data_IF_864579253257
#
_entry.id   IF_864579253257
#
_cell.length_a   1.000
_cell.length_b   1.000
_cell.length_c   1.000
_cell.angle_alpha   90.00
_cell.angle_beta   90.00
_cell.angle_gamma   90.00
#
_symmetry.space_group_name_H-M   'P 1'
#
loop_
_entity.id
_entity.type
_entity.pdbx_description
1 polymer ?
#
# COMPACT_ATOMS: atom_id res chain seq x y z
N UNK A 1 38.56 4.18 -13.05
CA UNK A 1 38.14 3.30 -13.85
C UNK A 1 36.56 3.69 -13.39
N UNK A 2 36.09 4.11 -14.33
CA UNK A 2 34.30 4.56 -13.70
C UNK A 2 33.30 3.74 -12.96
N UNK A 3 33.75 2.44 -12.97
CA UNK A 3 33.03 1.37 -12.03
C UNK A 3 33.59 1.45 -10.63
N UNK A 4 34.93 1.36 -10.34
CA UNK A 4 35.42 1.86 -8.79
C UNK A 4 35.45 3.20 -8.67
N UNK A 5 34.72 4.02 -9.50
CA UNK A 5 34.71 5.31 -8.86
C UNK A 5 33.28 5.55 -8.41
N UNK A 6 32.11 4.37 -9.01
CA UNK A 6 30.70 4.52 -9.08
C UNK A 6 30.93 3.38 -7.51
N UNK A 7 31.09 2.48 -7.48
CA UNK A 7 31.26 1.93 -6.33
C UNK A 7 31.69 2.56 -4.87
N UNK A 8 32.79 3.50 -5.26
CA UNK A 8 33.19 4.61 -3.53
C UNK A 8 32.22 5.66 -3.60
N UNK A 9 31.49 5.63 -4.37
CA UNK A 9 30.45 6.90 -4.35
C UNK A 9 29.12 6.26 -3.70
N UNK A 10 28.89 5.08 -3.84
CA UNK A 10 27.82 3.98 -3.17
C UNK A 10 28.22 4.04 -1.99
N UNK A 11 29.61 3.92 -1.84
CA UNK A 11 30.44 3.44 -0.98
C UNK A 11 29.98 4.74 0.59
N UNK A 12 30.56 5.98 -0.01
CA UNK A 12 30.10 6.86 0.68
C UNK A 12 29.12 7.65 0.94
N UNK A 13 27.76 7.07 -0.31
CA UNK A 13 26.18 7.35 0.34
C UNK A 13 26.06 6.44 0.98
N UNK A 14 26.55 4.92 1.68
CA UNK A 14 25.90 4.23 2.47
C UNK A 14 26.39 4.32 3.99
N UNK A 15 26.86 5.95 4.32
CA UNK A 15 27.01 5.88 5.87
C UNK A 15 26.13 7.12 6.22
N UNK A 16 25.43 7.83 4.88
CA UNK A 16 24.27 8.67 5.30
C UNK A 16 23.37 7.97 5.82
N UNK A 17 22.99 8.15 7.24
CA UNK A 17 22.25 7.80 8.16
C UNK A 17 20.94 8.89 7.60
N UNK A 18 20.24 8.09 6.68
CA UNK A 18 18.51 8.50 6.10
C UNK A 18 17.85 8.40 7.40
N UNK A 19 18.02 9.52 8.05
CA UNK A 19 17.14 9.88 8.93
C UNK A 19 15.82 10.62 8.35
N UNK A 20 15.00 9.35 7.64
CA UNK A 20 13.64 9.79 6.76
C UNK A 20 12.78 10.30 8.03
N UNK A 21 12.69 11.61 7.78
CA UNK A 21 11.62 12.06 9.15
C UNK A 21 10.21 11.47 8.15
N UNK A 22 9.89 10.50 8.44
CA UNK A 22 8.29 10.18 8.42
C UNK A 22 7.42 11.29 8.88
N UNK A 23 6.23 11.55 7.70
CA UNK A 23 5.27 12.59 7.93
C UNK A 23 4.74 11.74 9.03
N UNK A 24 3.46 12.75 9.37
CA UNK A 24 2.98 12.12 10.91
C UNK A 24 1.74 11.05 10.65
N UNK A 25 1.02 11.17 9.19
CA UNK A 25 -0.15 10.25 8.73
C UNK A 25 0.41 8.70 8.60
N UNK A 26 1.75 8.90 8.24
CA UNK A 26 2.91 7.62 8.23
C UNK A 26 3.35 6.69 9.16
N UNK A 27 3.32 7.62 10.06
CA UNK A 27 3.43 6.96 11.82
C UNK A 27 2.59 6.52 12.67
N UNK A 28 1.49 6.68 11.65
CA UNK A 28 0.36 6.29 12.59
C UNK A 28 -0.08 5.26 11.50
N UNK A 29 0.48 4.91 10.45
CA UNK A 29 0.15 3.62 10.01
C UNK A 29 0.13 2.22 10.58
N UNK A 30 -0.98 1.98 9.94
CA UNK A 30 -1.36 -0.02 10.31
C UNK A 30 -0.62 -1.00 9.59
N UNK A 31 0.66 -1.86 9.72
CA UNK A 31 1.22 -2.94 8.97
C UNK A 31 0.93 -3.65 9.29
N UNK A 32 0.14 -4.78 8.57
CA UNK A 32 0.01 -6.30 8.89
C UNK A 32 1.50 -7.40 8.45
N UNK A 33 2.08 -7.55 9.26
CA UNK A 33 2.97 -8.29 9.04
C UNK A 33 2.61 -9.90 9.28
N UNK A 34 2.46 -10.75 7.66
CA UNK A 34 2.40 -11.99 7.75
C UNK A 34 3.37 -12.87 7.91
N UNK A 35 3.61 -13.85 8.44
CA UNK A 35 5.11 -14.37 8.05
C UNK A 35 4.72 -15.74 9.31
N UNK A 36 4.86 -17.57 8.81
CA UNK A 36 4.57 -18.58 9.87
C UNK A 36 5.50 -18.56 10.82
N UNK A 37 7.17 -18.10 10.22
CA UNK A 37 8.11 -17.43 11.47
C UNK A 37 7.77 -16.19 12.28
N UNK A 38 7.77 -16.85 13.75
CA UNK A 38 7.83 -16.15 15.11
C UNK A 38 8.40 -14.71 14.45
N UNK A 39 10.15 -15.40 15.15
CA UNK A 39 11.07 -14.69 14.78
C UNK A 39 11.31 -13.89 13.40
N UNK A 40 10.94 -13.85 12.25
CA UNK A 40 10.88 -13.28 11.39
C UNK A 40 9.88 -11.76 11.48
N UNK A 41 9.13 -12.27 12.04
CA UNK A 41 7.64 -11.36 12.29
C UNK A 41 8.10 -10.47 13.71
N UNK A 42 8.90 -10.95 14.41
CA UNK A 42 9.31 -9.84 15.49
C UNK A 42 10.45 -9.26 15.17
N UNK A 43 11.27 -9.32 13.89
CA UNK A 43 12.55 -8.42 13.77
C UNK A 43 11.83 -7.67 12.70
N UNK A 44 11.01 -7.99 11.74
CA UNK A 44 9.74 -6.61 10.80
C UNK A 44 9.42 -5.64 11.89
N UNK A 45 8.74 -6.45 12.82
CA UNK A 45 8.13 -5.66 13.74
C UNK A 45 8.66 -4.37 14.23
N UNK A 46 10.45 -4.96 15.10
CA UNK A 46 11.08 -3.93 16.08
C UNK A 46 11.56 -2.88 14.94
N UNK A 47 11.80 -3.46 13.37
CA UNK A 47 12.66 -2.36 12.61
C UNK A 47 11.65 -1.33 12.26
N UNK A 48 10.47 -1.60 12.04
CA UNK A 48 9.39 -1.01 11.75
C UNK A 48 9.31 0.21 13.19
N UNK A 49 9.16 -0.69 14.26
CA UNK A 49 8.18 0.17 15.28
C UNK A 49 9.86 1.47 15.65
N UNK A 50 10.95 0.95 15.31
CA UNK A 50 11.77 2.00 16.03
C UNK A 50 11.81 2.77 14.55
N UNK A 51 10.86 2.91 14.02
CA UNK A 51 10.64 4.65 12.73
C UNK A 51 9.04 4.84 13.01
N UNK A 52 8.51 4.32 14.38
CA UNK A 52 7.53 4.93 14.87
C UNK A 52 6.40 4.57 14.19
N UNK A 53 6.58 3.60 13.47
CA UNK A 53 4.95 2.48 12.90
C UNK A 53 4.47 1.92 13.55
N UNK A 54 3.17 1.39 13.59
CA UNK A 54 2.87 0.38 13.99
C UNK A 54 2.33 -0.80 13.75
N UNK A 55 2.63 -1.71 14.01
CA UNK A 55 2.63 -3.05 13.84
C UNK A 55 1.91 -4.29 14.04
N UNK A 56 0.94 -5.09 13.62
CA UNK A 56 0.32 -6.13 14.01
C UNK A 56 1.04 -7.56 13.17
N UNK A 57 0.85 -8.50 13.34
CA UNK A 57 1.19 -9.85 13.17
C UNK A 57 0.34 -10.62 12.88
N UNK A 58 -0.03 -12.09 11.91
CA UNK A 58 -0.55 -13.18 11.61
C UNK A 58 0.84 -13.82 11.14
N UNK A 59 0.24 -15.06 11.69
CA UNK A 59 1.43 -16.19 12.00
C UNK A 59 0.73 -17.74 10.55
N UNK A 60 -0.23 -17.36 9.83
CA UNK A 60 -1.11 -18.21 8.90
C UNK A 60 -1.91 -17.28 8.11
N UNK A 61 -2.48 -17.67 6.90
CA UNK A 61 -3.24 -16.67 6.04
C UNK A 61 -4.89 -16.65 6.63
N UNK A 62 -5.16 -17.39 7.22
CA UNK A 62 -6.68 -17.75 8.08
C UNK A 62 -6.51 -16.18 9.27
N UNK A 63 -5.79 -16.57 10.18
CA UNK A 63 -5.43 -15.18 11.07
C UNK A 63 -5.02 -13.59 10.38
N UNK A 64 -4.24 -14.11 9.09
CA UNK A 64 -4.62 -12.47 8.02
C UNK A 64 -5.75 -12.48 7.74
N UNK A 65 -6.57 -13.18 7.06
CA UNK A 65 -8.24 -12.64 6.81
C UNK A 65 -8.61 -12.34 7.86
N UNK A 66 -8.68 -12.91 9.34
CA UNK A 66 -9.29 -12.67 10.41
C UNK A 66 -9.10 -11.02 10.44
N UNK A 67 -7.61 -10.66 10.85
CA UNK A 67 -7.02 -9.51 11.14
C UNK A 67 -7.17 -7.84 9.85
N UNK A 68 -7.38 -8.59 8.52
CA UNK A 68 -7.61 -7.68 7.60
C UNK A 68 -9.35 -7.24 7.63
N UNK A 69 -10.46 -8.08 8.00
CA UNK A 69 -11.40 -8.14 8.00
C UNK A 69 -12.13 -7.26 9.57
N UNK A 70 -11.25 -7.68 10.56
CA UNK A 70 -11.50 -6.79 11.91
C UNK A 70 -11.33 -5.13 11.46
N UNK A 71 -9.95 -4.87 10.80
CA UNK A 71 -10.18 -3.46 10.87
C UNK A 71 -8.54 -3.89 9.55
N UNK A 72 -9.53 -3.15 8.01
CA UNK A 72 -7.87 -3.07 7.06
C UNK A 72 -6.93 -2.15 7.11
N UNK A 73 -5.38 -2.69 7.15
CA UNK A 73 -4.16 -2.28 7.47
C UNK A 73 -3.93 -1.24 6.24
N UNK A 74 -3.20 -0.16 6.51
CA UNK A 74 -2.37 0.39 5.96
C UNK A 74 -1.37 -0.15 4.80
N UNK A 75 -0.87 -1.15 4.64
CA UNK A 75 -0.09 -2.26 4.48
C UNK A 75 0.25 -3.31 4.37
N UNK A 76 0.44 -4.06 4.12
CA UNK A 76 0.48 -5.97 4.12
C UNK A 76 2.27 -6.17 3.47
N UNK A 77 2.85 -6.75 4.62
CA UNK A 77 4.12 -7.24 4.72
C UNK A 77 3.89 -9.25 4.57
N UNK A 78 3.95 -9.70 3.31
CA UNK A 78 3.10 -11.11 2.85
C UNK A 78 3.88 -12.23 2.56
N UNK A 79 4.69 -13.13 3.35
CA UNK A 79 5.01 -14.07 3.25
C UNK A 79 4.47 -14.76 2.21
N UNK A 80 5.13 -15.36 0.86
CA UNK A 80 4.86 -16.29 0.12
C UNK A 80 4.37 -18.15 0.65
N UNK A 81 4.90 -18.25 1.37
CA UNK A 81 5.28 -19.35 2.31
C UNK A 81 4.48 -19.62 3.48
N UNK A 82 2.91 -19.79 3.49
CA UNK A 82 2.24 -20.32 4.59
C UNK A 82 1.85 -21.52 4.91
N UNK A 83 1.74 -21.90 5.60
CA UNK A 83 1.56 -23.14 6.40
C UNK A 83 0.09 -23.85 6.14
N UNK A 84 -0.78 -22.76 5.75
CA UNK A 84 -2.18 -23.11 5.37
C UNK A 84 -2.35 -22.99 4.02
N UNK A 85 -2.30 -21.68 3.97
CA UNK A 85 -2.64 -21.23 2.61
C UNK A 85 -1.15 -20.94 1.69
N UNK A 86 -1.11 -20.73 -0.24
CA UNK A 86 -0.17 -20.04 -0.84
C UNK A 86 -0.35 -18.56 -0.56
N UNK A 87 0.88 -17.61 -0.14
CA UNK A 87 0.90 -16.15 0.11
C UNK A 87 -0.36 -15.63 -1.41
N UNK A 88 0.35 -16.20 -2.57
CA UNK A 88 -0.22 -15.24 -3.71
C UNK A 88 -1.54 -15.52 -4.23
N UNK A 89 -2.08 -16.94 -2.94
CA UNK A 89 -3.61 -17.48 -3.18
C UNK A 89 -4.06 -16.34 -2.47
N UNK A 90 -3.55 -15.99 -1.21
CA UNK A 90 -4.41 -15.20 -0.17
C UNK A 90 -4.18 -13.66 -0.86
N UNK A 91 -3.22 -13.27 -1.39
CA UNK A 91 -2.86 -11.93 -2.20
C UNK A 91 -4.19 -12.00 -3.19
N UNK A 92 -4.84 -12.93 -4.22
CA UNK A 92 -5.77 -13.06 -4.89
C UNK A 92 -7.06 -12.52 -4.30
N UNK A 93 -7.11 -13.40 -2.84
CA UNK A 93 -8.25 -13.37 -2.27
C UNK A 93 -8.36 -11.44 -1.78
N UNK A 94 -7.80 -11.26 -1.04
CA UNK A 94 -7.49 -9.52 -1.21
C UNK A 94 -7.56 -9.15 -2.61
N UNK A 95 -7.30 -9.15 -3.20
CA UNK A 95 -7.51 -8.40 -4.42
C UNK A 95 -8.73 -8.80 -4.90
N UNK A 96 -9.99 -9.44 -3.93
CA UNK A 96 -11.30 -9.57 -4.35
C UNK A 96 -12.07 -8.71 -3.81
N UNK A 97 -11.62 -8.01 -2.84
CA UNK A 97 -12.34 -7.10 -1.85
C UNK A 97 -11.87 -5.76 -2.34
N UNK A 98 -10.23 -5.67 -2.19
CA UNK A 98 -9.14 -4.65 -2.31
C UNK A 98 -8.61 -4.23 -3.19
N UNK A 99 -8.11 -3.29 -3.84
CA UNK A 99 -7.36 -2.84 -5.59
C UNK A 99 -5.97 -3.03 -4.86
N UNK A 100 -5.10 -2.69 -5.47
CA UNK A 100 -3.68 -2.66 -4.77
C UNK A 100 -3.35 -1.00 -4.51
N UNK A 101 -3.91 -0.25 -4.77
CA UNK A 101 -4.17 1.09 -4.44
C UNK A 101 -4.52 1.64 -2.92
N UNK A 102 -6.17 0.71 -2.65
CA UNK A 102 -5.97 1.09 -1.63
C UNK A 102 -5.99 -0.07 -0.07
N UNK A 103 -5.44 -1.28 -0.50
CA UNK A 103 -4.34 -2.40 -0.19
C UNK A 103 -3.30 -2.35 -0.61
N UNK A 104 -1.96 -1.85 -0.47
CA UNK A 104 -0.76 -2.31 -0.36
C UNK A 104 -0.37 -3.86 0.36
N UNK A 105 0.23 -4.53 -0.58
CA UNK A 105 0.51 -5.70 -0.32
C UNK A 105 2.29 -5.55 -0.89
N UNK A 106 3.45 -6.24 -0.13
CA UNK A 106 4.77 -6.29 -0.53
C UNK A 106 4.79 -7.81 -0.03
N UNK A 107 4.80 -8.41 -1.02
CA UNK A 107 5.71 -10.06 -0.94
C UNK A 107 6.84 -9.90 -0.43
N UNK A 108 7.10 -10.94 0.26
CA UNK A 108 8.03 -11.18 0.72
C UNK A 108 8.69 -12.87 0.85
N UNK A 109 10.38 -13.04 0.32
CA UNK A 109 9.96 -14.73 -0.51
C UNK A 109 11.51 -14.93 -0.19
N UNK A 110 11.92 -15.64 -0.11
CA UNK A 110 13.27 -16.22 -0.60
C UNK A 110 13.56 -16.70 -2.36
N UNK A 111 12.28 -17.04 -2.95
CA UNK A 111 12.72 -16.88 -4.52
C UNK A 111 12.69 -15.63 -5.24
N UNK A 112 14.23 -15.37 -5.57
CA UNK A 112 14.70 -14.05 -6.51
C UNK A 112 14.88 -14.07 -7.84
N UNK A 113 13.68 -15.02 -8.40
CA UNK A 113 13.92 -14.99 -9.32
C UNK A 113 12.65 -14.61 -10.47
N UNK A 114 13.45 -13.80 -11.83
CA UNK A 114 12.55 -12.79 -12.53
C UNK A 114 11.25 -13.27 -12.52
N UNK A 115 10.81 -14.46 -12.86
CA UNK A 115 9.74 -14.76 -13.29
C UNK A 115 8.53 -14.88 -12.00
N UNK A 116 9.23 -15.69 -10.76
CA UNK A 116 8.60 -15.05 -9.37
C UNK A 116 7.81 -13.83 -8.96
N UNK A 117 9.05 -13.03 -9.46
CA UNK A 117 8.81 -11.51 -9.16
C UNK A 117 7.70 -11.40 -9.86
N UNK A 118 7.96 -11.03 -10.96
CA UNK A 118 6.45 -11.09 -12.24
C UNK A 118 5.23 -11.31 -11.71
N UNK A 119 5.38 -12.81 -11.71
CA UNK A 119 4.12 -12.63 -11.14
C UNK A 119 3.11 -12.28 -10.15
N UNK A 120 4.18 -12.13 -8.51
CA UNK A 120 3.76 -11.18 -7.69
C UNK A 120 3.46 -10.02 -8.32
N UNK A 121 3.76 -9.54 -8.75
CA UNK A 121 3.37 -7.94 -9.41
C UNK A 121 1.80 -8.26 -10.41
N UNK A 122 2.09 -9.17 -11.51
CA UNK A 122 0.77 -9.14 -11.91
C UNK A 122 -0.36 -9.81 -11.36
N UNK A 123 -0.22 -10.33 -10.32
CA UNK A 123 -1.64 -10.53 -9.47
C UNK A 123 -1.67 -9.72 -8.54
N UNK A 124 -1.02 -8.04 -8.50
CA UNK A 124 -1.30 -7.34 -7.68
C UNK A 124 -0.30 -6.77 -6.77
N UNK A 125 0.28 -7.28 -6.39
CA UNK A 125 1.41 -7.25 -5.37
C UNK A 125 1.92 -5.96 -5.64
N UNK A 126 2.27 -4.70 -4.76
CA UNK A 126 2.44 -3.53 -4.86
C UNK A 126 4.22 -3.41 -5.20
N UNK A 127 5.14 -4.41 -4.45
CA UNK A 127 6.05 -4.50 -4.48
C UNK A 127 6.64 -5.80 -4.06
N UNK A 128 8.37 -6.17 -4.20
CA UNK A 128 8.79 -7.38 -3.61
C UNK A 128 9.80 -7.41 -2.92
N UNK A 129 9.82 -8.20 -1.66
CA UNK A 129 11.50 -8.01 -0.62
C UNK A 129 11.93 -9.21 -0.49
N UNK A 130 12.93 -9.54 -1.30
CA UNK A 130 13.92 -10.58 -1.11
C UNK A 130 14.30 -11.42 0.46
N UNK A 131 14.38 -12.07 0.94
CA UNK A 131 14.93 -12.68 1.89
C UNK A 131 16.30 -13.14 1.88
N UNK A 132 17.23 -12.97 2.35
CA UNK A 132 17.28 -12.32 3.94
C UNK A 132 17.07 -10.81 4.15
N UNK A 133 15.93 -10.35 4.41
CA UNK A 133 15.72 -8.94 4.50
C UNK A 133 16.75 -7.68 5.08
N UNK A 134 16.74 -6.87 3.92
CA UNK A 134 17.50 -5.85 4.29
C UNK A 134 17.23 -4.56 4.64
N UNK A 135 17.33 -4.39 6.17
CA UNK A 135 16.29 -3.05 7.07
C UNK A 135 16.43 -1.89 6.19
N UNK A 136 17.36 -1.32 5.40
CA UNK A 136 17.12 -0.17 4.69
C UNK A 136 16.09 -0.25 3.58
N UNK A 137 16.21 -1.58 2.84
CA UNK A 137 15.58 -1.83 1.71
C UNK A 137 13.97 -2.04 2.10
N UNK A 138 13.59 -2.58 3.13
CA UNK A 138 12.79 -2.87 3.89
C UNK A 138 12.07 -1.59 4.28
N UNK A 139 12.39 -0.26 5.03
CA UNK A 139 11.89 0.70 5.38
C UNK A 139 11.87 1.43 3.76
N UNK A 140 12.47 1.68 3.30
CA UNK A 140 12.19 2.27 2.02
C UNK A 140 11.01 2.19 0.81
N UNK A 141 10.69 0.64 0.58
CA UNK A 141 10.05 0.16 0.17
C UNK A 141 8.55 0.49 0.76
N UNK A 142 8.74 0.30 2.20
CA UNK A 142 7.35 0.54 3.06
C UNK A 142 6.93 1.89 3.10
N UNK A 143 7.54 2.93 3.44
CA UNK A 143 7.42 4.09 2.92
C UNK A 143 7.26 4.74 1.42
N UNK A 144 7.57 4.43 0.55
CA UNK A 144 7.32 4.97 -0.62
C UNK A 144 5.68 3.97 -1.05
N UNK A 145 5.78 2.84 -0.50
CA UNK A 145 3.75 2.54 -0.80
C UNK A 145 2.75 2.72 -0.33
N UNK A 146 3.35 3.79 1.32
CA UNK A 146 2.68 4.11 2.44
C UNK A 146 2.32 5.68 1.79
N UNK A 147 3.07 6.21 0.99
CA UNK A 147 3.05 7.86 0.67
C UNK A 147 1.87 7.62 -0.68
N UNK A 148 2.43 6.64 -1.13
CA UNK A 148 1.52 6.48 -2.60
C UNK A 148 0.41 6.08 -2.39
N UNK A 149 -0.13 5.18 -1.07
CA UNK A 149 -1.58 5.26 -0.79
C UNK A 149 -2.20 6.72 -0.18
N UNK A 150 -1.63 7.34 0.44
CA UNK A 150 -1.72 8.25 1.18
C UNK A 150 -2.00 9.94 0.30
N UNK A 151 -1.41 10.01 -0.59
CA UNK A 151 -1.03 10.61 -1.75
C UNK A 151 -2.65 10.56 -2.88
N UNK A 152 -2.81 9.10 -3.24
CA UNK A 152 -4.37 9.24 -4.10
C UNK A 152 -4.88 9.05 -3.02
N UNK A 153 -5.47 8.76 -1.71
CA UNK A 153 -6.48 8.74 -1.00
C UNK A 153 -6.82 10.58 -0.99
N UNK A 154 -5.83 11.17 -0.36
CA UNK A 154 -5.82 12.96 -0.58
C UNK A 154 -6.26 13.54 -2.03
N UNK A 155 -5.42 13.16 -3.39
CA UNK A 155 -6.47 13.53 -4.49
C UNK A 155 -7.53 13.01 -4.59
N UNK A 156 -8.28 11.97 -4.25
CA UNK A 156 -9.08 11.46 -4.00
C UNK A 156 -10.62 12.51 -3.09
N UNK A 157 -10.02 12.61 -1.74
CA UNK A 157 -11.23 13.65 -1.48
C UNK A 157 -10.64 15.02 -1.86
N UNK A 158 -10.29 15.50 -2.42
CA UNK A 158 -9.81 17.00 -2.72
C UNK A 158 -10.44 17.02 -4.17
N UNK A 159 -10.48 15.97 -4.98
CA UNK A 159 -11.56 15.68 -6.09
C UNK A 159 -12.94 15.80 -6.04
N UNK A 160 -13.34 15.20 -5.02
CA UNK A 160 -14.75 14.69 -4.17
C UNK A 160 -15.16 15.78 -3.92
N UNK A 161 -14.33 17.02 -2.84
CA UNK A 161 -14.37 18.37 -2.25
C UNK A 161 -14.76 19.22 -3.79
N UNK A 162 -13.76 19.28 -4.71
CA UNK A 162 -14.04 19.98 -6.04
C UNK A 162 -15.45 19.75 -6.39
N UNK A 163 -15.59 18.62 -6.72
CA UNK A 163 -17.03 18.26 -7.23
C UNK A 163 -18.20 18.55 -6.27
N UNK A 164 -18.60 17.92 -5.39
CA UNK A 164 -19.28 18.98 -4.06
C UNK A 164 -19.31 20.37 -4.41
N UNK A 165 -18.30 21.00 -4.48
CA UNK A 165 -18.60 22.52 -4.37
C UNK A 165 -19.47 22.88 -5.84
N UNK A 166 -18.75 22.27 -7.09
CA UNK A 166 -19.34 22.54 -8.74
C UNK A 166 -20.65 22.33 -8.46
N UNK A 167 -21.24 21.09 -7.61
CA UNK A 167 -22.18 20.79 -7.96
C UNK A 167 -23.52 21.11 -7.39
N UNK A 168 -22.99 21.37 -6.26
CA UNK A 168 -24.16 22.03 -4.52
C UNK A 168 -23.91 23.55 -4.79
N UNK A 169 -24.86 23.92 -4.58
CA UNK A 169 -25.77 25.43 -3.51
C UNK A 169 -24.39 25.28 -1.83
N UNK A 170 -23.80 25.97 -1.80
CA UNK A 170 -23.16 26.25 -0.72
C UNK A 170 -24.03 26.70 0.43
N UNK A 171 -24.95 27.44 0.21
CA UNK A 171 -26.19 27.68 1.01
C UNK A 171 -27.45 26.53 1.51
N UNK A 172 -27.52 26.16 1.13
CA UNK A 172 -29.02 24.76 1.08
C UNK A 172 -28.46 23.14 0.67
N UNK A 173 -26.68 23.51 0.20
CA UNK A 173 -26.62 22.06 0.43
C UNK A 173 -27.19 21.04 -1.12
N UNK A 174 -27.89 21.49 -1.47
CA UNK A 174 -28.71 20.91 -2.92
C UNK A 174 -27.97 20.85 -4.27
N UNK A 175 -28.41 20.26 -5.47
CA UNK A 175 -27.43 20.61 -6.59
C UNK A 175 -27.81 21.93 -6.93
N UNK A 176 -26.78 22.69 -7.16
CA UNK A 176 -27.17 23.70 -7.95
C UNK A 176 -27.65 23.79 -8.93
N UNK A 177 -28.07 25.11 -9.26
CA UNK A 177 -29.41 25.51 -10.58
C UNK A 177 -28.66 24.78 -12.42
N UNK A 178 -27.04 24.84 -11.93
CA UNK A 178 -26.69 24.41 -13.43
C UNK A 178 -26.58 22.96 -13.54
N UNK A 179 -26.48 21.94 -12.42
CA UNK A 179 -26.40 20.74 -12.49
C UNK A 179 -27.56 19.97 -12.81
N UNK A 180 -29.16 20.96 -12.81
CA UNK A 180 -30.49 20.61 -12.70
C UNK A 180 -31.11 20.48 -13.27
N UNK A 181 -30.48 21.89 -14.69
CA UNK A 181 -30.98 22.29 -16.18
C UNK A 181 -29.63 21.21 -16.71
N UNK A 182 -28.45 21.04 -16.56
CA UNK A 182 -27.58 19.75 -17.59
C UNK A 182 -28.06 18.47 -17.44
N UNK A 183 -29.30 18.10 -16.11
CA UNK A 183 -29.92 16.57 -16.46
C UNK A 183 -31.12 16.96 -17.03
N UNK A 184 -31.84 17.84 -16.92
CA UNK A 184 -32.75 17.82 -17.36
C UNK A 184 -33.30 18.14 -19.17
N UNK A 185 -32.16 18.71 -19.43
CA UNK A 185 -31.13 18.81 -20.78
C UNK A 185 -31.14 16.87 -21.59
N UNK A 186 -30.39 16.34 -20.67
CA UNK A 186 -30.14 15.14 -21.01
C UNK A 186 -31.47 13.96 -20.92
N UNK A 187 -32.41 14.38 -19.87
CA UNK A 187 -33.43 13.79 -20.07
C UNK A 187 -34.36 14.06 -20.94
N UNK A 188 -34.65 14.96 -21.89
CA UNK A 188 -35.40 15.95 -22.63
C UNK A 188 -34.64 15.16 -23.93
N UNK A 189 -33.33 14.96 -24.08
CA UNK A 189 -32.67 14.77 -25.20
C UNK A 189 -32.83 12.80 -25.57
N UNK A 190 -32.82 12.17 -24.09
CA UNK A 190 -33.48 10.56 -24.03
C UNK A 190 -35.01 10.80 -24.66
N UNK A 191 -35.97 11.24 -23.84
CA UNK A 191 -36.99 11.28 -24.18
C UNK A 191 -37.76 11.56 -25.53
N UNK A 192 -36.54 12.20 -26.40
CA UNK A 192 -37.02 12.54 -27.85
C UNK A 192 -36.18 11.22 -28.63
N UNK A 193 -35.63 10.30 -28.67
CA UNK A 193 -35.00 9.01 -28.99
C UNK A 193 -35.46 8.07 -28.89
#
# INVERSE_FOLDING_TARGET
NQLESAESLFKSLGDIEYSITLDDDIKESDILIVDDNITNCEVLQRRLSMQGLTCRTAYDGKTALEEVFKKTPDLILLDVILPDINGLELLKTFRKEHNSESLPVIMVSAFNDVDSISKCIQLGAQDYLPKPINGTILLAKVVAALERKFWREREKELVNKLHIQATTDQLTGIFNRRVVFEALDEAMEKANK
#
